data_IF_008397370153
#
_entry.id   IF_008397370153
#
_cell.length_a   1.000
_cell.length_b   1.000
_cell.length_c   1.000
_cell.angle_alpha   90.00
_cell.angle_beta   90.00
_cell.angle_gamma   90.00
#
_symmetry.space_group_name_H-M   'P 1'
#
loop_
_entity.id
_entity.type
_entity.pdbx_description
1 polymer ?
#
# COMPACT_ATOMS: atom_id res chain seq x y z
N UNK A 1 10.42 -13.25 5.16
CA UNK A 1 10.18 -13.05 3.62
C UNK A 1 10.43 -11.26 3.74
N UNK A 2 10.98 -10.33 3.37
CA UNK A 2 10.25 -9.01 2.77
C UNK A 2 9.94 -8.73 1.30
N UNK A 3 9.31 -7.90 1.31
CA UNK A 3 8.17 -7.53 0.24
C UNK A 3 8.25 -5.54 0.38
N UNK A 4 8.89 -5.27 -0.72
CA UNK A 4 8.36 -3.90 -0.96
C UNK A 4 7.91 -3.57 -2.03
N UNK A 5 6.56 -2.54 -1.75
CA UNK A 5 5.62 -2.35 -2.57
C UNK A 5 5.73 -0.40 -2.64
N UNK A 6 6.26 0.11 -4.08
CA UNK A 6 5.91 1.21 -4.66
C UNK A 6 4.41 1.64 -4.72
N UNK A 7 3.69 2.28 -4.29
CA UNK A 7 2.15 3.09 -4.42
C UNK A 7 2.55 4.76 -4.47
N UNK A 8 1.80 4.90 -5.20
CA UNK A 8 0.94 6.70 -5.23
C UNK A 8 0.11 6.75 -4.64
N UNK A 9 0.10 7.73 -3.44
CA UNK A 9 -1.08 7.95 -2.68
C UNK A 9 -1.76 9.25 -3.06
N UNK A 10 -3.16 9.39 -2.70
CA UNK A 10 -3.36 10.92 -2.74
C UNK A 10 -2.88 11.27 -1.08
N UNK A 11 -2.58 12.84 -1.28
CA UNK A 11 -2.54 13.29 0.32
C UNK A 11 -2.70 14.83 0.26
N UNK A 12 -3.18 15.58 1.72
CA UNK A 12 -3.70 16.91 1.49
C UNK A 12 -2.55 17.68 2.34
N UNK A 13 -1.43 16.71 3.02
CA UNK A 13 -0.53 17.29 3.58
C UNK A 13 0.71 16.54 3.29
N UNK A 14 1.83 18.06 3.11
CA UNK A 14 3.38 17.38 2.42
C UNK A 14 3.82 16.23 3.29
N UNK A 15 4.35 15.12 2.71
CA UNK A 15 4.48 13.79 4.03
C UNK A 15 6.55 13.91 3.29
N UNK A 16 6.72 15.07 2.55
CA UNK A 16 8.38 15.09 2.83
C UNK A 16 9.14 14.06 4.02
N UNK A 17 10.04 13.42 4.10
CA UNK A 17 10.67 13.18 5.48
C UNK A 17 10.05 12.64 6.14
N UNK A 18 8.22 12.21 6.07
CA UNK A 18 7.55 11.38 6.75
C UNK A 18 7.64 10.11 6.49
N UNK A 19 7.38 8.96 7.55
CA UNK A 19 7.31 7.42 7.69
C UNK A 19 6.22 7.37 8.90
N UNK A 20 5.77 5.68 8.75
CA UNK A 20 4.61 5.37 9.63
C UNK A 20 4.73 4.14 9.79
N UNK A 21 3.59 3.31 10.96
CA UNK A 21 3.56 2.38 10.59
C UNK A 21 1.49 1.89 10.61
N UNK A 22 1.21 1.37 9.95
CA UNK A 22 0.03 0.99 10.14
C UNK A 22 -0.61 -0.19 10.75
N UNK A 23 -0.90 -0.54 11.92
CA UNK A 23 -1.46 -1.43 12.40
C UNK A 23 -3.07 -1.52 12.23
N UNK A 24 -3.27 -2.49 11.88
CA UNK A 24 -5.32 -2.84 11.67
C UNK A 24 -5.91 -4.07 12.06
N UNK A 25 -7.06 -4.08 11.90
CA UNK A 25 -7.67 -5.52 11.88
C UNK A 25 -8.50 -5.57 10.73
N UNK A 26 -8.10 -6.28 9.68
CA UNK A 26 -8.68 -6.80 8.21
C UNK A 26 -9.93 -8.47 8.65
N UNK A 27 -10.59 -7.70 8.22
CA UNK A 27 -11.89 -9.04 7.44
C UNK A 27 -12.08 -8.92 6.03
N UNK A 28 -12.14 -10.23 5.31
CA UNK A 28 -12.42 -10.25 4.41
C UNK A 28 -13.82 -10.69 3.81
N UNK A 29 -14.79 -9.71 3.35
CA UNK A 29 -16.07 -9.66 2.80
C UNK A 29 -16.36 -9.80 1.72
N UNK A 30 -16.14 -11.12 0.72
CA UNK A 30 -16.16 -11.64 -0.58
C UNK A 30 -15.53 -10.53 -1.15
N UNK A 31 -15.25 -10.06 -2.34
CA UNK A 31 -14.07 -9.24 -3.05
C UNK A 31 -13.52 -7.76 -2.13
N UNK A 32 -13.79 -7.65 -0.95
CA UNK A 32 -13.61 -6.70 -0.21
C UNK A 32 -12.79 -6.62 0.92
N UNK A 33 -11.95 -6.13 1.29
CA UNK A 33 -11.23 -6.01 2.71
C UNK A 33 -12.10 -4.76 3.25
N UNK A 34 -11.91 -4.96 5.01
CA UNK A 34 -12.54 -4.00 5.77
C UNK A 34 -12.21 -4.10 6.81
N UNK A 35 -11.87 -2.77 7.72
CA UNK A 35 -10.84 -2.73 8.66
C UNK A 35 -12.33 -2.46 9.44
N UNK A 36 -12.02 -3.86 10.53
CA UNK A 36 -12.78 -4.34 11.73
C UNK A 36 -12.27 -4.25 13.32
N UNK A 37 -12.79 -4.39 14.10
CA UNK A 37 -12.43 -4.57 15.15
C UNK A 37 -11.68 -6.60 15.58
N UNK A 38 -10.71 -6.34 16.26
CA UNK A 38 -9.57 -7.64 16.15
C UNK A 38 -10.68 -8.60 17.37
N UNK A 39 -11.60 -8.39 17.53
CA UNK A 39 -13.42 -9.48 18.23
C UNK A 39 -13.69 -9.93 17.38
N UNK A 40 -13.76 -9.05 15.88
CA UNK A 40 -14.54 -9.68 15.19
C UNK A 40 -14.39 -10.90 14.45
N UNK A 41 -15.30 -11.72 14.20
CA UNK A 41 -14.99 -13.34 13.83
C UNK A 41 -14.63 -13.13 12.42
N UNK A 42 -13.48 -13.57 12.08
CA UNK A 42 -12.48 -13.88 10.71
C UNK A 42 -11.24 -12.38 10.41
N UNK A 43 -11.28 -11.36 11.63
CA UNK A 43 -10.24 -10.69 11.69
C UNK A 43 -9.39 -11.18 11.83
N UNK A 44 -8.35 -10.73 10.86
CA UNK A 44 -6.67 -11.00 10.85
C UNK A 44 -6.31 -9.79 11.11
N UNK A 45 -5.30 -9.48 12.00
CA UNK A 45 -3.88 -8.16 12.21
C UNK A 45 -3.27 -7.93 10.70
N UNK A 46 -3.24 -6.61 10.88
CA UNK A 46 -2.69 -6.34 9.52
C UNK A 46 -1.48 -5.40 9.72
N UNK A 47 -0.40 -5.65 9.33
CA UNK A 47 1.14 -4.45 9.70
C UNK A 47 1.86 -4.37 8.80
N UNK A 48 2.06 -2.66 8.39
CA UNK A 48 2.79 -2.56 7.10
C UNK A 48 3.44 -1.11 8.24
N UNK A 49 4.70 -1.03 7.10
CA UNK A 49 5.33 0.27 7.39
C UNK A 49 5.55 0.79 5.93
N UNK A 50 5.65 2.22 6.35
CA UNK A 50 5.84 3.36 5.48
C UNK A 50 6.59 3.89 5.41
N UNK A 51 7.34 4.93 4.56
CA UNK A 51 7.88 6.23 4.03
C UNK A 51 7.73 7.28 3.08
N UNK A 52 7.66 8.06 2.84
CA UNK A 52 7.60 9.29 2.07
C UNK A 52 9.57 9.24 0.69
N UNK A 53 8.87 8.75 0.00
CA UNK A 53 10.18 8.98 -0.98
C UNK A 53 10.06 10.14 -1.95
N UNK A 54 8.57 10.64 -2.14
CA UNK A 54 8.56 11.90 -3.06
C UNK A 54 7.44 12.58 -2.41
N UNK A 55 7.27 14.08 -2.25
CA UNK A 55 5.59 14.16 -2.36
C UNK A 55 5.72 15.51 -3.47
N UNK A 56 4.35 16.21 -3.79
CA UNK A 56 4.61 16.72 -4.96
C UNK A 56 2.94 17.26 -5.10
N UNK A 57 2.56 18.42 -4.85
CA UNK A 57 1.15 18.85 -4.41
C UNK A 57 0.14 17.64 -3.47
N UNK A 58 -0.65 17.29 -3.84
CA UNK A 58 -1.77 16.40 -3.53
C UNK A 58 -1.65 14.99 -4.05
N UNK A 59 -0.13 14.54 -3.67
CA UNK A 59 0.29 13.11 -4.32
C UNK A 59 1.57 12.75 -3.58
N UNK A 60 1.81 12.02 -3.02
CA UNK A 60 3.05 11.10 -2.78
C UNK A 60 3.81 9.96 -3.55
N UNK A 61 4.33 9.04 -3.49
CA UNK A 61 5.46 8.20 -3.51
C UNK A 61 5.58 7.71 -2.42
N UNK A 62 5.50 6.56 -1.66
CA UNK A 62 5.52 5.74 -0.57
C UNK A 62 6.40 4.60 -1.08
N UNK A 63 7.37 4.26 -0.30
CA UNK A 63 7.88 2.39 0.00
C UNK A 63 7.14 2.16 1.44
N UNK A 64 6.59 0.78 0.63
CA UNK A 64 5.80 0.29 1.86
C UNK A 64 6.48 -1.32 1.87
N UNK A 65 6.48 -1.38 3.32
CA UNK A 65 7.33 -3.03 3.83
C UNK A 65 5.87 -3.54 4.69
N UNK A 66 5.91 -4.88 3.91
CA UNK A 66 4.73 -5.55 4.31
C UNK A 66 5.45 -6.34 5.43
N UNK A 67 4.90 -6.49 6.48
CA UNK A 67 5.00 -7.38 7.49
C UNK A 67 4.17 -8.83 7.48
N UNK A 68 3.03 -8.45 7.37
CA UNK A 68 1.81 -9.18 6.97
C UNK A 68 1.54 -9.24 5.63
N UNK A 69 0.63 -10.23 4.76
CA UNK A 69 -0.12 -10.50 3.68
C UNK A 69 -1.47 -10.38 3.60
N UNK A 70 -2.36 -9.61 4.10
CA UNK A 70 -3.86 -9.94 3.94
C UNK A 70 -4.37 -9.25 2.75
N UNK A 71 -5.38 -10.11 2.26
CA UNK A 71 -6.37 -9.49 0.78
C UNK A 71 -5.92 -7.96 1.25
N UNK A 72 -5.63 -7.50 -0.24
CA UNK A 72 -5.68 -5.63 -0.60
C UNK A 72 -5.33 -5.10 0.22
N UNK A 73 -4.55 -5.83 1.14
CA UNK A 73 -3.87 -5.14 2.42
C UNK A 73 -3.32 -3.72 2.39
N UNK A 74 -2.36 -3.08 1.84
CA UNK A 74 -2.25 -1.79 1.37
C UNK A 74 -3.33 -1.12 1.27
N UNK A 75 -3.72 -1.47 0.12
CA UNK A 75 -4.82 -0.46 -0.44
C UNK A 75 -5.97 -0.13 0.47
N UNK A 76 -6.79 -1.10 1.57
CA UNK A 76 -7.30 -0.72 2.90
C UNK A 76 -6.91 0.01 3.50
N UNK A 77 -5.57 -0.56 4.55
CA UNK A 77 -4.43 0.78 5.20
C UNK A 77 -4.17 1.78 5.36
N UNK A 78 -4.12 2.27 3.86
CA UNK A 78 -3.29 3.67 3.19
C UNK A 78 -5.01 4.33 3.03
N UNK A 79 -5.93 3.67 2.25
CA UNK A 79 -7.35 4.42 2.32
C UNK A 79 -7.36 4.80 3.54
N UNK A 80 -7.92 4.01 4.93
CA UNK A 80 -8.20 4.12 5.98
C UNK A 80 -7.18 5.34 6.79
N UNK A 81 -6.21 5.26 6.62
CA UNK A 81 -5.32 6.23 7.38
C UNK A 81 -4.79 7.43 6.26
N UNK A 82 -6.35 7.69 5.39
CA UNK A 82 -6.53 9.19 4.68
C UNK A 82 -5.62 9.33 3.29
N UNK A 83 -4.53 8.14 3.13
CA UNK A 83 -3.95 8.37 1.77
C UNK A 83 -4.15 6.86 1.04
N UNK A 84 -5.77 7.10 0.40
CA UNK A 84 -6.08 5.93 -0.60
C UNK A 84 -5.07 6.24 -1.88
N UNK A 85 -4.95 5.13 -2.44
CA UNK A 85 -3.88 4.94 -3.67
C UNK A 85 -4.65 5.57 -4.59
N UNK A 86 -4.02 6.26 -5.67
CA UNK A 86 -4.16 7.02 -7.07
C UNK A 86 -4.47 5.46 -7.97
N UNK A 87 -5.91 5.96 -8.63
CA UNK A 87 -6.42 4.83 -9.14
C UNK A 87 -7.28 3.88 -8.63
N UNK A 88 -7.16 4.19 -7.46
CA UNK A 88 -8.12 2.87 -6.90
C UNK A 88 -9.62 3.49 -6.81
N UNK A 89 -10.34 2.39 -7.34
CA UNK A 89 -11.56 2.61 -7.69
C UNK A 89 -12.71 2.20 -6.23
N UNK A 90 -11.56 1.65 -5.60
CA UNK A 90 -12.81 0.36 -4.60
C UNK A 90 -12.19 0.81 -3.48
N UNK A 91 -11.11 1.32 -3.12
CA UNK A 91 -10.66 2.09 -1.78
C UNK A 91 -10.33 4.26 -1.66
N UNK A 92 -10.57 4.18 -2.73
CA UNK A 92 -10.41 5.43 -3.45
C UNK A 92 -11.38 6.66 -2.61
N UNK A 93 -10.89 7.89 -1.83
CA UNK A 93 -11.91 9.19 -1.73
C UNK A 93 -12.56 9.75 -2.81
N UNK A 94 -13.46 10.36 -2.89
CA UNK A 94 -14.19 10.95 -3.83
C UNK A 94 -12.61 11.85 -4.40
N UNK A 95 -11.85 13.20 -3.45
CA UNK A 95 -10.77 13.62 -4.10
C UNK A 95 -9.76 13.02 -4.72
N UNK A 96 -9.37 11.79 -4.17
CA UNK A 96 -8.39 10.84 -4.58
C UNK A 96 -9.10 10.51 -6.22
N UNK A 97 -9.77 10.58 -6.39
CA UNK A 97 -10.71 9.65 -7.79
C UNK A 97 -10.78 10.87 -8.55
N UNK A 98 -10.68 12.03 -7.92
CA UNK A 98 -11.27 13.01 -9.07
C UNK A 98 -9.63 13.66 -8.89
N UNK A 99 -8.47 13.59 -8.44
CA UNK A 99 -7.23 13.67 -8.98
C UNK A 99 -6.52 12.32 -9.85
N UNK A 100 -6.88 11.13 -9.62
CA UNK A 100 -6.48 10.27 -10.29
C UNK A 100 -7.24 10.39 -12.10
N UNK A 101 -8.67 10.99 -11.66
CA UNK A 101 -9.35 11.21 -13.30
C UNK A 101 -8.05 12.39 -13.65
N UNK A 102 -8.08 13.25 -13.36
CA UNK A 102 -7.22 14.56 -14.11
C UNK A 102 -6.15 14.60 -14.19
N UNK A 103 -5.74 13.50 -13.73
CA UNK A 103 -3.98 12.73 -13.99
C UNK A 103 -4.19 11.90 -15.45
N UNK A 104 -5.13 11.00 -15.51
CA UNK A 104 -5.64 10.22 -16.58
C UNK A 104 -5.17 8.57 -15.42
N UNK A 105 -5.05 8.90 -14.65
CA UNK A 105 -4.86 7.25 -13.81
C UNK A 105 -5.86 6.88 -13.64
N UNK A 106 -5.76 5.61 -14.50
CA UNK A 106 -6.66 4.38 -14.67
C UNK A 106 -7.15 3.49 -13.91
N UNK A 107 -5.87 2.96 -13.08
CA UNK A 107 -5.27 1.55 -12.66
C UNK A 107 -4.28 2.26 -11.31
N UNK A 108 -4.74 0.83 -10.41
CA UNK A 108 -4.38 1.26 -9.10
C UNK A 108 -2.83 1.57 -9.74
N UNK A 109 -2.08 2.56 -8.83
CA UNK A 109 -0.69 2.95 -8.76
C UNK A 109 -0.34 1.97 -7.56
N UNK A 110 0.02 1.03 -7.53
CA UNK A 110 1.06 0.19 -6.87
C UNK A 110 1.76 -1.31 -7.41
N UNK A 111 3.10 -0.92 -6.75
CA UNK A 111 3.65 -2.06 -7.71
C UNK A 111 4.98 -3.08 -6.82
N UNK A 112 4.54 -3.48 -6.67
CA UNK A 112 5.79 -4.98 -5.92
C UNK A 112 7.13 -4.29 -6.70
N UNK A 113 7.95 -3.77 -5.95
CA UNK A 113 9.66 -3.60 -6.61
C UNK A 113 10.69 -5.03 -5.63
N UNK A 114 10.20 -4.98 -4.46
CA UNK A 114 11.20 -5.88 -3.88
C UNK A 114 10.80 -7.01 -3.39
N UNK A 115 10.99 -8.25 -3.41
CA UNK A 115 11.08 -9.72 -3.05
C UNK A 115 12.44 -10.28 -2.62
N UNK A 116 12.53 -10.67 -1.09
CA UNK A 116 13.48 -11.15 -0.42
C UNK A 116 12.88 -12.41 0.39
N UNK A 117 13.57 -13.60 -0.05
CA UNK A 117 13.34 -14.74 0.81
C UNK A 117 14.62 -16.32 0.97
N UNK A 118 13.99 -16.73 1.75
CA UNK A 118 15.37 -18.03 1.84
C UNK A 118 14.56 -19.40 0.98
N UNK A 119 15.61 -19.55 -0.85
CA UNK A 119 15.16 -20.22 -1.55
C UNK A 119 14.48 -21.65 -1.10
N UNK A 120 13.65 -22.20 -1.02
CA UNK A 120 13.25 -23.75 -0.54
C UNK A 120 13.70 -24.59 -0.55
N UNK A 121 14.71 -24.83 -1.86
CA UNK A 121 15.33 -25.75 -1.47
C UNK A 121 16.65 -25.70 -1.37
N UNK A 122 17.27 -24.34 -1.44
CA UNK A 122 18.75 -23.93 -1.01
C UNK A 122 19.36 -24.06 0.20
N UNK A 123 17.93 -23.32 0.57
CA UNK A 123 18.34 -22.62 1.96
C UNK A 123 18.68 -21.16 2.21
N UNK A 124 19.74 -20.89 0.95
CA UNK A 124 20.50 -19.48 0.53
C UNK A 124 19.36 -18.42 0.39
N UNK A 125 19.58 -17.08 0.61
CA UNK A 125 18.64 -15.86 0.84
C UNK A 125 18.99 -15.51 -0.68
N UNK A 126 17.59 -15.37 -1.34
CA UNK A 126 17.44 -15.01 -2.77
C UNK A 126 16.11 -13.21 -2.82
N UNK A 127 16.97 -12.60 -3.86
CA UNK A 127 16.54 -10.70 -3.83
C UNK A 127 16.30 -10.95 -4.85
N UNK A 128 14.79 -10.64 -5.17
CA UNK A 128 14.41 -10.07 -6.72
C UNK A 128 13.89 -9.11 -6.48
N UNK A 129 14.24 -7.96 -7.52
CA UNK A 129 14.11 -5.98 -7.66
C UNK A 129 13.68 -5.89 -8.95
N UNK A 130 12.99 -4.78 -9.29
CA UNK A 130 12.60 -4.53 -10.59
C UNK A 130 13.46 -3.07 -10.59
N UNK A 131 13.91 -3.22 -11.86
CA UNK A 131 14.64 -1.98 -12.56
C UNK A 131 14.04 -0.75 -12.88
N UNK A 132 12.92 -0.86 -13.12
CA UNK A 132 11.88 0.11 -13.56
C UNK A 132 11.09 0.20 -12.72
N UNK A 133 11.02 1.32 -12.06
CA UNK A 133 10.52 1.23 -10.57
C UNK A 133 9.38 2.26 -10.58
N UNK A 134 8.10 2.36 -10.27
CA UNK A 134 7.07 3.56 -9.87
C UNK A 134 7.65 5.02 -9.82
N UNK A 135 7.20 5.94 -10.35
CA UNK A 135 7.35 7.00 -10.23
C UNK A 135 6.07 7.68 -9.71
N UNK A 136 6.32 9.05 -9.04
CA UNK A 136 5.36 10.15 -9.30
C UNK A 136 4.82 10.40 -10.54
#
# INVERSE_FOLDING_TARGET
MNKIYYAVVYTKEDLTGKRGTLTDWLVKEASIARVCDASQNGAKKAVLSWKCLACQGNRALLEVELETGRFHQIRVQMAHAGMPLLGDQRYGSEESREVSTRLGIRTIRLQAVKLAFCHPTSGKRVCYELTDKLTL
#
